data_IF_741962801064
#
_entry.id   IF_741962801064
#
_cell.length_a   1.000
_cell.length_b   1.000
_cell.length_c   1.000
_cell.angle_alpha   90.00
_cell.angle_beta   90.00
_cell.angle_gamma   90.00
#
_symmetry.space_group_name_H-M   'P 1'
#
loop_
_entity.id
_entity.type
_entity.pdbx_description
1 polymer ?
#
# COMPACT_ATOMS: atom_id res chain seq x y z
N UNK A 1 -4.66 0.59 28.43
CA UNK A 1 -3.88 0.65 27.33
C UNK A 1 -4.77 -0.32 26.00
N UNK A 2 -5.42 0.52 25.16
CA UNK A 2 -6.44 -0.64 24.59
C UNK A 2 -5.18 -1.33 23.41
N UNK A 3 -6.02 -2.20 23.42
CA UNK A 3 -5.21 -2.94 22.25
C UNK A 3 -5.54 -2.70 21.20
N UNK A 4 -4.42 -3.45 19.96
CA UNK A 4 -4.83 -2.68 18.53
C UNK A 4 -5.97 -2.80 17.68
N UNK A 5 -6.48 -4.21 18.16
CA UNK A 5 -8.03 -4.54 17.54
C UNK A 5 -8.87 -3.79 17.55
N UNK A 6 -8.50 -3.13 19.07
CA UNK A 6 -10.08 -2.52 19.44
C UNK A 6 -10.01 -0.87 18.67
N UNK A 7 -8.52 -0.49 18.08
CA UNK A 7 -8.98 0.57 16.80
C UNK A 7 -9.27 0.51 15.59
N UNK A 8 -8.94 -0.56 15.32
CA UNK A 8 -8.62 -0.90 13.69
C UNK A 8 -9.21 -2.78 13.56
N UNK A 9 -10.05 -2.64 12.70
CA UNK A 9 -10.30 -3.64 12.15
C UNK A 9 -9.12 -4.25 10.96
N UNK A 10 -8.74 -5.74 11.32
CA UNK A 10 -7.49 -6.41 10.99
C UNK A 10 -7.98 -7.56 10.11
N UNK A 11 -9.39 -7.60 10.06
CA UNK A 11 -9.54 -8.95 9.09
C UNK A 11 -9.87 -8.51 7.06
N UNK A 12 -10.10 -6.76 7.26
CA UNK A 12 -10.08 -6.16 6.06
C UNK A 12 -8.52 -5.71 5.39
N UNK A 13 -7.47 -6.38 5.93
CA UNK A 13 -6.31 -5.73 5.43
C UNK A 13 -5.56 -7.68 5.07
N UNK A 14 -4.40 -7.07 4.08
CA UNK A 14 -4.06 -8.25 3.94
C UNK A 14 -2.59 -8.04 5.12
N UNK A 15 -2.20 -6.98 5.30
CA UNK A 15 -1.25 -6.22 6.26
C UNK A 15 -1.42 -6.72 7.58
N UNK A 16 -2.20 -7.79 8.13
CA UNK A 16 -2.33 -7.29 9.92
C UNK A 16 -1.06 -7.49 10.82
N UNK A 17 -0.06 -8.32 10.17
CA UNK A 17 1.46 -8.58 10.38
C UNK A 17 1.94 -7.55 10.59
N UNK A 18 1.49 -6.26 10.20
CA UNK A 18 2.10 -4.72 10.61
C UNK A 18 2.23 -4.44 11.67
N UNK A 19 1.34 -4.97 12.12
CA UNK A 19 0.07 -4.74 13.65
C UNK A 19 0.42 -5.55 14.66
N UNK A 20 1.53 -6.36 14.76
CA UNK A 20 1.63 -7.31 15.88
C UNK A 20 2.67 -6.71 16.57
N UNK A 21 2.82 -7.37 17.73
CA UNK A 21 4.14 -6.80 18.99
C UNK A 21 3.81 -5.12 19.13
N UNK A 22 2.81 -4.24 18.83
CA UNK A 22 2.94 -2.90 18.96
C UNK A 22 1.92 -2.64 20.39
N UNK A 23 2.61 -1.26 20.90
CA UNK A 23 2.15 -0.69 21.71
C UNK A 23 1.18 0.11 21.58
N UNK A 24 1.09 0.79 20.73
CA UNK A 24 0.47 1.70 20.09
C UNK A 24 0.00 1.50 18.37
N UNK A 25 -1.41 1.89 18.50
CA UNK A 25 -1.53 1.44 16.75
C UNK A 25 -0.38 2.11 15.21
N UNK A 26 -0.34 3.40 15.85
CA UNK A 26 0.43 3.92 15.27
C UNK A 26 2.03 3.72 15.07
N UNK A 27 2.63 2.92 15.71
CA UNK A 27 3.74 1.99 15.58
C UNK A 27 4.12 1.32 14.36
N UNK A 28 3.18 0.73 13.98
CA UNK A 28 2.89 0.29 12.31
C UNK A 28 3.25 1.16 11.54
N UNK A 29 3.45 2.21 11.64
CA UNK A 29 3.95 3.27 10.70
C UNK A 29 5.81 3.48 10.45
N UNK A 30 5.97 3.31 11.62
CA UNK A 30 7.55 2.95 11.60
C UNK A 30 8.30 1.87 10.97
N UNK A 31 7.36 0.65 11.15
CA UNK A 31 8.07 -0.42 10.15
C UNK A 31 7.27 -0.41 8.76
N UNK A 32 6.59 0.29 8.02
CA UNK A 32 6.18 0.65 6.74
C UNK A 32 7.50 0.20 5.57
N UNK A 33 8.24 1.02 5.85
CA UNK A 33 9.51 0.69 5.29
C UNK A 33 9.95 -0.67 4.95
N UNK A 34 10.25 -1.31 6.33
CA UNK A 34 11.31 -2.47 6.17
C UNK A 34 10.19 -3.81 6.15
N UNK A 35 9.09 -3.70 6.40
CA UNK A 35 8.10 -4.46 6.20
C UNK A 35 7.30 -4.53 5.06
N UNK A 36 7.36 -3.08 4.21
CA UNK A 36 7.60 -3.39 2.52
C UNK A 36 8.79 -3.90 1.64
N UNK A 37 9.44 -3.87 2.25
CA UNK A 37 11.26 -4.18 1.61
C UNK A 37 11.15 -5.78 1.43
N UNK A 38 10.71 -6.71 2.92
CA UNK A 38 10.90 -7.44 2.79
C UNK A 38 9.23 -8.73 2.10
N UNK A 39 8.48 -7.89 2.13
CA UNK A 39 6.84 -8.44 1.85
C UNK A 39 6.29 -7.91 0.37
N UNK A 40 6.91 -6.61 -0.22
CA UNK A 40 6.35 -6.62 -1.26
C UNK A 40 7.13 -7.28 -2.48
N UNK A 41 6.52 -8.12 -3.17
CA UNK A 41 6.78 -8.17 -4.53
C UNK A 41 6.32 -7.76 -5.83
N UNK A 42 6.92 -7.33 -6.51
CA UNK A 42 6.75 -5.72 -7.20
C UNK A 42 5.64 -6.54 -8.61
N UNK A 43 4.40 -5.87 -8.93
CA UNK A 43 3.43 -6.62 -9.77
C UNK A 43 2.13 -5.65 -9.72
N UNK A 44 2.01 -5.50 -11.34
CA UNK A 44 1.07 -4.69 -11.82
C UNK A 44 -0.15 -5.52 -11.99
N UNK A 45 -1.06 -5.85 -11.50
CA UNK A 45 -2.79 -6.64 -11.74
C UNK A 45 -3.87 -5.83 -12.11
N UNK A 46 -3.80 -4.49 -11.42
CA UNK A 46 -4.82 -3.02 -12.19
C UNK A 46 -4.59 -2.79 -13.67
N UNK A 47 -5.43 -1.82 -13.54
CA UNK A 47 -5.22 -1.00 -15.15
C UNK A 47 -4.70 -0.14 -14.85
N UNK A 48 -3.74 0.23 -16.13
CA UNK A 48 -3.10 1.20 -15.70
C UNK A 48 -3.65 2.37 -17.51
N UNK A 49 -4.03 3.24 -17.50
CA UNK A 49 -4.76 4.58 -18.14
C UNK A 49 -3.66 5.41 -18.52
N UNK A 50 -2.98 5.66 -19.44
CA UNK A 50 -2.30 6.55 -20.12
C UNK A 50 -1.10 5.82 -19.82
N UNK A 51 -0.40 7.08 -19.22
CA UNK A 51 1.23 6.81 -19.27
C UNK A 51 1.14 7.63 -17.29
N UNK A 52 1.04 6.61 -16.03
CA UNK A 52 1.17 6.81 -15.03
C UNK A 52 3.23 6.72 -14.82
N UNK A 53 3.72 7.48 -14.25
CA UNK A 53 4.71 7.10 -14.12
C UNK A 53 5.14 5.49 -12.32
N UNK A 54 5.34 4.12 -12.62
CA UNK A 54 6.21 3.45 -11.64
C UNK A 54 7.39 3.14 -11.45
N UNK A 55 7.66 3.45 -10.10
CA UNK A 55 9.24 2.78 -10.21
C UNK A 55 9.70 1.08 -9.77
N UNK A 56 10.33 0.39 -9.53
CA UNK A 56 10.62 -1.18 -10.03
C UNK A 56 10.01 -1.51 -8.92
N UNK A 57 9.72 -1.16 -7.51
CA UNK A 57 9.36 -1.57 -6.07
C UNK A 57 8.03 -1.34 -5.67
N UNK A 58 6.73 -1.25 -6.85
CA UNK A 58 5.34 -1.13 -6.45
C UNK A 58 4.60 -2.26 -6.77
N UNK A 59 3.70 -2.41 -6.24
CA UNK A 59 2.49 -3.65 -5.95
C UNK A 59 1.08 -2.62 -6.29
N UNK A 60 0.66 -2.94 -7.49
CA UNK A 60 -0.83 -3.05 -7.49
C UNK A 60 -1.66 -4.19 -7.91
N UNK A 61 -2.77 -3.65 -6.97
CA UNK A 61 -3.86 -4.88 -6.51
C UNK A 61 -4.63 -5.16 -7.65
N UNK A 62 -5.78 -5.78 -8.08
CA UNK A 62 -6.66 -6.39 -8.90
C UNK A 62 -7.81 -5.48 -8.69
N UNK A 63 -8.77 -4.50 -9.56
CA UNK A 63 -9.72 -4.32 -9.80
C UNK A 63 -8.94 -2.29 -9.86
N UNK A 64 -7.85 -2.33 -9.57
CA UNK A 64 -7.36 -0.70 -9.44
C UNK A 64 -6.93 -0.22 -10.91
N UNK A 65 -7.75 1.04 -10.74
CA UNK A 65 -7.21 1.81 -12.07
C UNK A 65 -6.34 3.19 -11.48
N UNK A 66 -5.19 2.80 -12.23
CA UNK A 66 -3.84 3.80 -12.30
C UNK A 66 -4.20 4.96 -13.45
N UNK A 67 -4.84 6.46 -13.42
CA UNK A 67 -5.14 7.62 -14.42
C UNK A 67 -3.62 7.78 -14.76
N UNK A 68 -3.54 8.54 -15.75
CA UNK A 68 -2.49 9.27 -16.50
C UNK A 68 -1.65 10.28 -15.20
N UNK A 69 -0.29 10.30 -15.39
CA UNK A 69 0.49 11.23 -14.94
C UNK A 69 0.63 10.69 -13.42
N UNK A 70 -0.41 10.27 -12.62
CA UNK A 70 0.01 9.57 -11.48
C UNK A 70 1.79 9.24 -11.12
N UNK A 71 2.24 9.29 -10.43
CA UNK A 71 3.74 9.04 -9.77
C UNK A 71 3.18 7.72 -8.40
N UNK A 72 3.89 6.64 -8.49
CA UNK A 72 4.45 5.73 -7.91
C UNK A 72 5.33 5.27 -7.67
N UNK A 73 6.15 5.72 -6.57
CA UNK A 73 7.82 5.97 -6.18
C UNK A 73 7.75 4.60 -4.77
N UNK A 74 8.56 3.48 -5.33
CA UNK A 74 9.08 2.66 -4.43
C UNK A 74 9.74 2.51 -3.11
N UNK A 75 9.65 1.84 -1.85
CA UNK A 75 8.40 0.72 -2.02
C UNK A 75 6.99 1.02 -1.45
N UNK A 76 6.36 0.96 -2.92
CA UNK A 76 5.21 1.41 -2.36
C UNK A 76 3.60 -0.24 -2.91
N UNK A 77 2.91 -0.23 -2.00
CA UNK A 77 1.90 -1.21 -2.02
C UNK A 77 0.18 -0.43 -2.50
N UNK A 78 -0.19 -0.54 -3.87
CA UNK A 78 -1.70 -0.13 -3.94
C UNK A 78 -2.38 -1.55 -3.67
N UNK A 79 -3.78 -1.46 -2.80
CA UNK A 79 -4.67 -2.98 -2.85
C UNK A 79 -5.55 -3.30 -4.10
N UNK A 80 -6.36 -3.71 -3.65
CA UNK A 80 -6.98 -3.91 -4.49
C UNK A 80 -8.61 -2.86 -4.75
N UNK A 81 -9.12 -2.75 -5.55
CA UNK A 81 -10.40 -2.00 -5.88
C UNK A 81 -10.26 -0.26 -5.72
N UNK A 82 -8.71 0.01 -5.86
CA UNK A 82 -8.53 1.40 -5.63
C UNK A 82 -8.80 2.38 -6.96
N UNK A 83 -8.62 3.63 -7.18
CA UNK A 83 -8.80 4.78 -7.92
C UNK A 83 -7.23 5.74 -7.65
N UNK A 84 -6.11 5.59 -8.58
CA UNK A 84 -5.12 6.70 -8.41
C UNK A 84 -5.37 7.50 -9.62
N UNK A 85 -5.69 8.28 -9.19
CA UNK A 85 -6.51 9.41 -9.86
C UNK A 85 -4.97 10.28 -11.00
N UNK A 86 -5.33 11.05 -12.26
CA UNK A 86 -4.43 11.47 -12.70
C UNK A 86 -3.62 12.95 -11.85
N UNK A 87 -2.51 12.78 -11.77
CA UNK A 87 -1.07 13.33 -11.19
C UNK A 87 -1.09 12.68 -10.16
N UNK A 88 -1.85 11.90 -9.20
CA UNK A 88 -1.80 11.69 -7.88
C UNK A 88 0.12 11.47 -7.54
N UNK A 89 0.72 11.86 -6.25
CA UNK A 89 1.94 11.37 -6.10
C UNK A 89 1.87 10.46 -4.69
N UNK A 90 2.32 9.25 -4.77
CA UNK A 90 2.74 8.66 -3.65
C UNK A 90 4.22 7.89 -3.92
N UNK A 91 4.88 8.38 -2.45
CA UNK A 91 6.19 7.81 -1.99
C UNK A 91 6.50 6.93 -0.81
#
# INVERSE_FOLDING_TARGET
MFATAEFLDLEHTAHPKLFENQNHVWDALKQIASYLQFRLKPGVLGQLVGKPFLSNHVFIGRGTIVEQGAVLKGPAWIGENCQIRSGCYVR
#
